data_IF_308666046089
#
_entry.id   IF_308666046089
#
_cell.length_a   1.000
_cell.length_b   1.000
_cell.length_c   1.000
_cell.angle_alpha   90.00
_cell.angle_beta   90.00
_cell.angle_gamma   90.00
#
_symmetry.space_group_name_H-M   'P 1'
#
loop_
_entity.id
_entity.type
_entity.pdbx_description
1 polymer ?
#
# COMPACT_ATOMS: atom_id res chain seq x y z
N UNK A 1 29.18 -23.71 -12.09
CA UNK A 1 28.41 -24.13 -11.09
C UNK A 1 29.04 -23.67 -9.68
N UNK A 2 29.17 -22.76 -9.56
CA UNK A 2 29.15 -21.90 -8.21
C UNK A 2 28.64 -20.73 -7.76
N UNK A 3 27.52 -20.83 -8.56
CA UNK A 3 26.75 -19.50 -7.69
C UNK A 3 25.42 -19.33 -7.50
N UNK A 4 24.85 -20.34 -7.05
CA UNK A 4 23.71 -21.16 -6.12
C UNK A 4 23.64 -21.08 -4.96
N UNK A 5 25.41 -21.02 -4.31
CA UNK A 5 25.32 -21.18 -2.67
C UNK A 5 24.86 -19.88 -2.13
N UNK A 6 24.58 -18.52 -2.71
CA UNK A 6 24.61 -17.27 -2.08
C UNK A 6 22.61 -16.99 -1.81
N UNK A 7 22.25 -17.10 -2.49
CA UNK A 7 20.91 -17.33 -2.19
C UNK A 7 19.90 -17.60 -0.56
N UNK A 8 21.28 -18.57 -1.07
CA UNK A 8 20.50 -18.99 1.20
C UNK A 8 20.74 -18.28 2.31
N UNK A 9 21.90 -17.62 1.87
CA UNK A 9 22.14 -16.29 2.84
C UNK A 9 21.06 -15.07 3.52
N UNK A 10 20.19 -15.40 2.21
CA UNK A 10 18.95 -13.92 2.34
C UNK A 10 17.70 -14.31 3.55
N UNK A 11 17.77 -15.69 3.54
CA UNK A 11 16.91 -16.26 3.98
C UNK A 11 16.24 -16.23 5.57
N UNK A 12 17.46 -15.52 6.21
CA UNK A 12 17.56 -15.36 7.84
C UNK A 12 18.14 -13.92 8.36
N UNK A 13 17.44 -12.96 7.25
CA UNK A 13 16.47 -11.40 7.81
C UNK A 13 14.88 -11.61 8.78
N UNK A 14 14.70 -12.71 9.43
CA UNK A 14 14.03 -13.26 10.62
C UNK A 14 13.68 -12.72 11.65
N UNK A 15 14.50 -10.83 11.72
CA UNK A 15 14.52 -10.45 12.99
C UNK A 15 15.22 -8.60 12.77
N UNK A 16 14.55 -8.48 11.37
CA UNK A 16 14.59 -7.07 11.54
C UNK A 16 13.40 -6.25 11.01
N UNK A 17 12.72 -5.84 12.61
CA UNK A 17 11.74 -5.11 12.95
C UNK A 17 11.71 -3.95 12.36
N UNK A 18 10.83 -3.47 11.47
CA UNK A 18 10.98 -1.89 11.18
C UNK A 18 12.18 -0.99 12.72
N UNK A 19 12.66 -0.77 12.65
CA UNK A 19 13.52 -0.25 13.50
C UNK A 19 12.60 0.68 14.35
N UNK A 20 12.40 0.97 15.17
CA UNK A 20 11.90 2.39 16.00
C UNK A 20 12.99 3.86 16.24
N UNK A 21 12.44 4.33 15.16
CA UNK A 21 13.65 5.56 15.42
C UNK A 21 12.72 6.75 15.86
N UNK A 22 12.54 6.38 17.21
CA UNK A 22 12.58 7.87 17.77
C UNK A 22 13.31 8.53 17.84
N UNK A 23 13.16 10.44 17.32
CA UNK A 23 13.78 10.94 17.32
C UNK A 23 15.89 10.84 16.74
N UNK A 24 16.06 10.35 16.01
CA UNK A 24 17.13 10.38 15.00
C UNK A 24 16.70 10.72 13.88
N UNK A 25 17.09 11.74 12.95
CA UNK A 25 17.16 11.80 11.62
C UNK A 25 17.93 10.84 11.00
N UNK A 26 16.63 10.30 9.77
CA UNK A 26 16.79 9.31 9.24
C UNK A 26 17.97 9.25 8.61
N UNK A 27 18.77 7.90 8.09
CA UNK A 27 20.15 7.57 7.82
C UNK A 27 20.06 8.37 6.75
N UNK A 28 20.88 9.20 5.89
CA UNK A 28 21.24 9.50 4.70
C UNK A 28 21.77 8.59 3.99
N UNK A 29 21.12 7.67 3.12
CA UNK A 29 21.42 6.80 2.42
C UNK A 29 21.21 7.37 0.99
N UNK A 30 22.79 6.18 0.47
CA UNK A 30 22.80 7.15 -0.83
C UNK A 30 21.36 6.61 -2.33
N UNK A 31 21.15 7.60 -2.42
CA UNK A 31 19.66 7.63 -3.55
C UNK A 31 19.55 6.75 -4.53
N UNK A 32 19.33 5.64 -4.40
CA UNK A 32 18.95 4.32 -5.48
C UNK A 32 17.10 4.29 -5.70
N UNK A 33 17.23 4.60 -7.38
CA UNK A 33 16.00 5.19 -7.95
C UNK A 33 15.39 3.35 -8.51
N UNK A 34 14.30 3.62 -8.40
CA UNK A 34 13.45 1.96 -9.17
C UNK A 34 13.05 2.78 -10.83
N UNK A 35 13.35 2.44 -11.70
CA UNK A 35 12.72 3.02 -12.94
C UNK A 35 12.52 2.11 -13.39
N UNK A 36 11.14 1.98 -14.20
CA UNK A 36 10.46 1.32 -15.23
C UNK A 36 11.19 2.01 -16.74
N UNK A 37 11.88 1.18 -17.83
CA UNK A 37 12.23 1.09 -18.80
C UNK A 37 11.12 0.77 -19.95
N UNK A 38 10.56 -0.51 -19.51
CA UNK A 38 9.66 -0.35 -20.80
C UNK A 38 8.07 -1.64 -20.28
N UNK A 39 7.05 -1.41 -20.51
CA UNK A 39 5.68 -2.19 -19.92
C UNK A 39 5.78 -2.62 -21.60
N UNK A 40 5.53 -4.22 -21.86
CA UNK A 40 4.78 -4.98 -22.85
C UNK A 40 3.42 -5.30 -22.05
N UNK A 41 2.42 -5.11 -22.82
CA UNK A 41 0.96 -5.64 -22.52
C UNK A 41 0.06 -6.14 -23.79
N UNK A 42 -0.58 -7.58 -23.20
CA UNK A 42 -1.01 -8.32 -24.84
C UNK A 42 -2.12 -9.13 -23.74
N UNK A 43 -3.38 -8.47 -24.56
CA UNK A 43 -4.80 -8.89 -24.53
C UNK A 43 -5.42 -8.42 -22.83
N UNK A 44 -4.63 -7.13 -22.15
CA UNK A 44 -4.85 -6.44 -20.78
C UNK A 44 -5.83 -5.48 -21.04
N UNK A 45 -7.35 -5.88 -19.92
CA UNK A 45 -8.25 -4.73 -20.44
C UNK A 45 -8.81 -4.51 -21.51
N UNK A 46 -8.57 -2.99 -22.10
CA UNK A 46 -8.92 -2.50 -23.35
C UNK A 46 -7.59 -3.07 -24.64
N UNK A 47 -6.29 -3.23 -23.70
CA UNK A 47 -5.25 -3.10 -24.45
C UNK A 47 -5.17 -4.42 -24.91
N UNK A 48 -4.75 -4.63 -26.78
CA UNK A 48 -4.72 -5.75 -27.63
C UNK A 48 -3.13 -6.40 -27.39
N UNK A 49 -2.48 -5.38 -27.74
CA UNK A 49 -1.00 -5.86 -27.57
C UNK A 49 -0.09 -4.49 -27.90
N UNK A 50 0.44 -3.88 -26.93
CA UNK A 50 1.28 -3.24 -27.13
C UNK A 50 2.19 -2.97 -25.69
N UNK A 51 3.57 -2.26 -26.26
CA UNK A 51 4.62 -1.89 -26.14
C UNK A 51 4.80 -0.62 -25.43
N UNK A 52 4.98 -0.13 -24.05
CA UNK A 52 5.48 1.47 -23.86
C UNK A 52 6.51 1.60 -23.44
N UNK A 53 7.31 2.39 -23.77
CA UNK A 53 9.12 2.70 -23.26
C UNK A 53 8.61 3.91 -21.96
N UNK A 54 9.24 3.85 -21.32
CA UNK A 54 10.10 5.20 -20.55
C UNK A 54 10.95 5.98 -19.93
N UNK A 55 10.67 7.36 -20.12
CA UNK A 55 12.19 7.42 -19.38
C UNK A 55 12.12 7.87 -17.69
N UNK A 56 13.36 7.89 -17.44
CA UNK A 56 13.33 8.52 -16.40
C UNK A 56 12.83 9.99 -15.97
N UNK A 57 12.32 10.23 -14.55
CA UNK A 57 11.33 11.39 -14.63
C UNK A 57 9.90 10.91 -14.65
N UNK A 58 9.78 12.41 -15.05
CA UNK A 58 8.13 12.57 -15.57
C UNK A 58 7.62 11.94 -16.59
N UNK A 59 7.05 10.75 -16.67
CA UNK A 59 6.04 10.84 -18.01
C UNK A 59 4.42 10.69 -18.15
N UNK A 60 4.24 11.39 -18.92
CA UNK A 60 2.62 12.32 -19.03
C UNK A 60 2.13 10.90 -19.98
N UNK A 61 0.94 10.25 -19.24
CA UNK A 61 -0.27 10.14 -20.80
C UNK A 61 -1.37 10.82 -20.71
N UNK A 62 -1.19 11.42 -21.81
CA UNK A 62 -2.44 12.42 -22.48
C UNK A 62 -3.30 11.35 -23.15
N UNK A 63 -4.75 11.89 -23.06
CA UNK A 63 -5.50 11.13 -23.73
C UNK A 63 -7.04 11.37 -22.95
N UNK A 64 -8.04 11.18 -23.95
CA UNK A 64 -10.15 11.12 -23.28
C UNK A 64 -10.02 10.47 -22.44
N UNK A 65 -10.89 10.40 -21.78
CA UNK A 65 -11.74 9.41 -20.54
C UNK A 65 -11.75 8.35 -20.99
N UNK A 66 -11.81 7.35 -20.45
CA UNK A 66 -11.90 5.65 -21.09
C UNK A 66 -10.86 5.26 -22.19
N UNK A 67 -9.58 5.92 -22.77
CA UNK A 67 -9.11 5.82 -24.10
C UNK A 67 -7.94 4.33 -23.29
N UNK A 68 -7.59 4.18 -21.64
CA UNK A 68 -6.92 2.98 -21.10
C UNK A 68 -5.58 3.86 -20.24
N UNK A 69 -5.89 5.13 -19.88
CA UNK A 69 -4.64 5.69 -19.21
C UNK A 69 -4.56 5.01 -17.60
N UNK A 70 -5.69 4.24 -17.18
CA UNK A 70 -5.38 4.15 -15.96
C UNK A 70 -5.40 2.65 -16.13
N UNK A 71 -5.52 1.87 -17.51
CA UNK A 71 -5.48 0.51 -17.72
C UNK A 71 -3.68 -0.05 -17.80
N UNK A 72 -2.62 1.21 -18.26
CA UNK A 72 -1.58 1.63 -18.04
C UNK A 72 -1.15 1.71 -17.01
N UNK A 73 -1.47 2.35 -15.92
CA UNK A 73 -0.75 2.48 -14.62
C UNK A 73 -1.15 1.25 -13.53
N UNK A 74 -2.53 0.44 -14.24
CA UNK A 74 -3.24 -0.66 -13.44
C UNK A 74 -1.95 -2.07 -13.68
N UNK A 75 -1.85 -2.07 -14.77
CA UNK A 75 -0.81 -3.24 -15.29
C UNK A 75 0.52 -3.17 -14.60
N UNK A 76 1.28 -1.54 -14.66
CA UNK A 76 2.50 -1.53 -13.82
C UNK A 76 2.07 -1.75 -12.66
N UNK A 77 1.04 -1.51 -11.70
CA UNK A 77 0.99 -1.77 -10.63
C UNK A 77 0.69 -3.04 -9.80
N UNK A 78 0.19 -3.84 -10.83
CA UNK A 78 -0.15 -5.38 -10.51
C UNK A 78 1.76 -6.03 -10.19
N UNK A 79 2.51 -5.33 -10.79
CA UNK A 79 4.16 -5.87 -10.56
C UNK A 79 4.47 -5.63 -9.24
N UNK A 80 3.95 -4.67 -8.66
CA UNK A 80 4.25 -4.00 -7.21
C UNK A 80 3.28 -5.32 -6.13
N UNK A 81 1.43 -5.63 -6.27
CA UNK A 81 1.00 -5.96 -5.32
C UNK A 81 0.51 -7.62 -5.82
N UNK A 82 0.64 -7.53 -7.13
CA UNK A 82 -0.21 -8.85 -7.61
C UNK A 82 -1.51 -8.42 -7.52
N UNK A 83 -2.37 -7.59 -7.44
CA UNK A 83 -3.68 -7.45 -6.99
C UNK A 83 -3.99 -5.77 -7.33
N UNK A 84 -5.53 -5.86 -8.19
CA UNK A 84 -6.27 -4.62 -8.52
C UNK A 84 -7.05 -4.07 -7.26
N UNK A 85 -7.22 -2.59 -7.48
CA UNK A 85 -7.62 -1.81 -6.92
C UNK A 85 -8.88 -1.83 -7.00
N UNK A 86 -9.24 -2.09 -8.47
CA UNK A 86 -11.02 -2.22 -8.98
C UNK A 86 -11.94 -3.45 -9.13
N UNK A 87 -10.48 -4.43 -8.74
CA UNK A 87 -11.13 -5.51 -9.16
C UNK A 87 -10.96 -6.80 -8.07
N UNK A 88 -11.99 -7.50 -7.35
CA UNK A 88 -11.19 -8.71 -6.90
C UNK A 88 -11.03 -9.81 -7.41
N UNK A 89 -11.62 -9.74 -8.64
CA UNK A 89 -11.37 -11.40 -9.84
C UNK A 89 -10.41 -11.09 -10.82
N UNK A 90 -9.54 -11.39 -10.74
CA UNK A 90 -7.85 -11.42 -11.79
C UNK A 90 -8.54 -12.17 -12.91
N UNK A 91 -9.66 -12.54 -13.39
CA UNK A 91 -9.98 -13.10 -14.51
C UNK A 91 -9.85 -11.68 -15.28
N UNK A 92 -10.88 -10.50 -14.51
CA UNK A 92 -11.05 -9.85 -15.11
C UNK A 92 -9.93 -8.96 -16.21
N UNK A 93 -8.60 -9.28 -15.92
CA UNK A 93 -7.57 -8.69 -16.82
C UNK A 93 -7.45 -9.21 -17.88
N UNK A 94 -8.16 -10.07 -18.05
CA UNK A 94 -7.97 -10.74 -19.57
C UNK A 94 -9.19 -9.99 -20.41
N UNK A 95 -8.97 -9.69 -21.50
CA UNK A 95 -9.31 -8.84 -22.40
C UNK A 95 -10.63 -9.67 -23.09
N UNK A 96 -11.83 -9.36 -22.89
CA UNK A 96 -12.56 -10.58 -23.19
C UNK A 96 -12.66 -11.05 -25.09
N UNK A 97 -12.54 -12.60 -24.79
CA UNK A 97 -12.46 -13.34 -25.94
C UNK A 97 -10.96 -13.55 -25.89
N UNK A 98 -10.14 -13.51 -25.26
CA UNK A 98 -8.79 -13.86 -25.24
C UNK A 98 -8.64 -15.09 -24.30
N UNK A 99 -7.80 -15.95 -24.22
CA UNK A 99 -7.57 -17.04 -23.44
C UNK A 99 -6.16 -16.94 -22.22
N UNK A 100 -5.80 -15.63 -22.12
CA UNK A 100 -5.12 -15.19 -21.17
C UNK A 100 -4.25 -13.64 -21.25
N UNK A 101 -4.40 -12.87 -20.68
CA UNK A 101 -3.59 -11.55 -20.77
C UNK A 101 -2.34 -12.02 -19.89
N UNK A 102 -0.80 -11.17 -20.69
CA UNK A 102 0.45 -11.19 -20.42
C UNK A 102 1.18 -9.98 -20.18
N UNK A 103 1.53 -10.01 -19.32
CA UNK A 103 2.56 -8.72 -19.12
C UNK A 103 3.80 -8.59 -18.66
N UNK A 104 4.55 -8.02 -19.19
CA UNK A 104 6.11 -7.85 -19.19
C UNK A 104 6.80 -6.78 -18.74
N UNK A 105 7.35 -6.03 -18.00
CA UNK A 105 7.70 -5.14 -17.45
C UNK A 105 9.22 -5.38 -17.08
N UNK A 106 9.99 -4.61 -17.78
CA UNK A 106 11.41 -4.44 -17.80
C UNK A 106 12.02 -2.98 -17.16
N UNK A 107 12.63 -3.23 -15.90
CA UNK A 107 13.18 -2.19 -15.35
C UNK A 107 14.44 -2.18 -14.36
N UNK A 108 15.18 -1.49 -14.00
CA UNK A 108 16.38 -0.96 -13.65
C UNK A 108 16.41 -0.36 -12.09
N UNK A 109 17.21 -0.84 -11.14
CA UNK A 109 17.53 -0.92 -9.94
C UNK A 109 18.98 0.16 -9.26
N UNK A 110 19.10 1.11 -9.40
CA UNK A 110 20.39 1.95 -8.98
C UNK A 110 20.98 0.93 -8.16
N UNK A 111 20.31 0.28 -6.65
CA UNK A 111 20.76 -0.70 -5.96
C UNK A 111 21.97 -1.90 -6.58
N UNK A 112 21.49 -2.10 -7.87
CA UNK A 112 22.90 -3.46 -8.23
C UNK A 112 23.71 -2.58 -8.98
N UNK A 113 24.40 -1.68 -8.58
CA UNK A 113 25.49 -0.93 -9.45
C UNK A 113 26.53 -1.52 -9.74
N UNK A 114 26.95 -2.66 -9.58
CA UNK A 114 27.53 -3.78 -10.37
C UNK A 114 27.72 -3.90 -11.65
N UNK A 115 26.72 -4.12 -12.38
CA UNK A 115 26.19 -4.03 -13.37
C UNK A 115 25.38 -3.18 -14.06
N UNK A 116 25.34 -1.69 -14.76
CA UNK A 116 25.08 -0.83 -15.21
C UNK A 116 23.39 -0.52 -15.72
N UNK A 117 23.63 -2.37 -16.82
CA UNK A 117 23.32 -2.71 -18.17
C UNK A 117 21.97 -3.90 -17.74
N UNK A 118 22.13 -3.92 -16.23
CA UNK A 118 21.26 -5.25 -16.31
C UNK A 118 19.60 -5.09 -16.01
N UNK A 119 19.19 -4.73 -17.09
CA UNK A 119 17.47 -4.19 -16.96
C UNK A 119 16.91 -5.79 -16.24
N UNK A 120 15.85 -5.74 -15.34
CA UNK A 120 15.05 -6.86 -14.58
C UNK A 120 14.06 -7.08 -15.43
N UNK A 121 13.69 -8.37 -15.59
CA UNK A 121 12.39 -8.73 -16.07
C UNK A 121 11.26 -9.28 -15.04
N UNK A 122 10.88 -8.83 -15.07
CA UNK A 122 9.33 -9.32 -14.32
C UNK A 122 8.33 -9.93 -15.95
N UNK A 123 7.61 -11.00 -15.36
CA UNK A 123 6.34 -11.55 -16.20
C UNK A 123 4.97 -11.56 -15.50
N UNK A 124 3.88 -11.54 -15.82
CA UNK A 124 2.69 -11.80 -15.34
C UNK A 124 1.57 -12.69 -16.16
N UNK A 125 1.01 -13.48 -16.17
CA UNK A 125 -0.01 -14.35 -16.77
C UNK A 125 -0.98 -14.37 -16.05
N UNK A 126 -1.86 -13.33 -16.64
CA UNK A 126 -3.64 -14.30 -16.18
C UNK A 126 -4.45 -14.86 -16.81
N UNK A 127 -5.11 -15.75 -16.72
CA UNK A 127 -6.05 -16.69 -17.22
C UNK A 127 -7.42 -15.99 -16.91
N UNK A 128 -8.62 -16.73 -17.41
CA UNK A 128 -10.20 -16.08 -17.33
C UNK A 128 -10.57 -16.96 -16.03
N UNK A 129 -10.08 -18.05 -15.49
CA UNK A 129 -10.37 -18.89 -14.99
C UNK A 129 -9.89 -17.96 -13.20
N UNK A 130 -9.21 -17.15 -13.39
CA UNK A 130 -8.51 -16.41 -11.96
C UNK A 130 -7.11 -17.14 -11.97
N UNK A 131 -6.79 -17.85 -12.63
CA UNK A 131 -5.49 -18.36 -12.00
C UNK A 131 -4.02 -17.67 -12.96
N UNK A 132 -3.18 -17.31 -12.11
CA UNK A 132 -2.27 -16.50 -12.41
C UNK A 132 -0.76 -17.61 -12.63
N UNK A 133 0.28 -17.01 -13.39
CA UNK A 133 1.89 -17.41 -13.53
C UNK A 133 2.44 -15.74 -13.49
N UNK A 134 3.87 -16.15 -12.37
CA UNK A 134 4.53 -15.16 -12.25
C UNK A 134 5.97 -15.95 -12.61
N UNK A 135 6.40 -15.21 -13.38
CA UNK A 135 8.06 -15.34 -13.24
C UNK A 135 9.10 -13.74 -13.34
N UNK A 136 10.05 -14.14 -12.55
CA UNK A 136 10.70 -12.84 -12.51
C UNK A 136 12.34 -13.86 -12.82
N UNK A 137 13.10 -12.63 -14.32
CA UNK A 137 14.17 -13.43 -14.26
C UNK A 137 14.30 -14.27 -14.96
N UNK A 138 13.28 -14.76 -15.76
CA UNK A 138 12.72 -15.86 -16.71
C UNK A 138 12.89 -17.68 -15.44
N UNK A 139 12.44 -16.89 -14.40
CA UNK A 139 12.19 -18.38 -13.30
C UNK A 139 10.87 -17.77 -12.88
N UNK A 140 10.23 -18.95 -13.04
CA UNK A 140 8.92 -19.33 -12.77
C UNK A 140 8.68 -19.33 -10.92
N UNK A 141 8.14 -18.35 -10.46
CA UNK A 141 7.35 -17.82 -9.23
C UNK A 141 6.37 -18.87 -8.52
N UNK A 142 6.38 -19.75 -7.39
CA UNK A 142 5.33 -20.56 -7.47
C UNK A 142 4.49 -19.52 -6.17
N UNK A 143 4.50 -18.83 -5.52
CA UNK A 143 4.31 -17.68 -4.76
C UNK A 143 4.41 -16.48 -5.01
N UNK A 144 2.91 -15.71 -4.51
CA UNK A 144 3.11 -14.35 -5.04
C UNK A 144 3.80 -14.10 -3.89
N UNK A 145 3.89 -14.07 -2.46
CA UNK A 145 4.85 -13.69 -1.83
C UNK A 145 6.65 -13.48 -1.74
N UNK A 146 6.88 -14.35 -2.80
CA UNK A 146 8.19 -14.36 -3.64
C UNK A 146 8.24 -13.55 -5.11
N UNK A 147 6.88 -13.19 -5.47
CA UNK A 147 7.01 -11.99 -6.64
C UNK A 147 7.66 -10.83 -6.20
N UNK A 148 6.54 -10.39 -4.96
CA UNK A 148 6.03 -9.10 -4.25
C UNK A 148 7.84 -8.64 -3.90
N UNK A 149 8.21 -7.43 -3.88
CA UNK A 149 9.37 -6.65 -3.41
C UNK A 149 10.57 -6.94 -4.61
N UNK A 150 10.24 -7.31 -5.39
CA UNK A 150 10.71 -6.88 -6.50
C UNK A 150 11.23 -5.71 -7.42
N UNK A 151 10.21 -5.24 -7.49
CA UNK A 151 9.52 -4.28 -8.05
C UNK A 151 8.34 -3.03 -7.02
N UNK A 152 8.53 -2.25 -6.70
CA UNK A 152 7.76 -1.26 -6.13
C UNK A 152 7.44 -0.12 -6.41
N UNK A 153 5.84 0.37 -6.10
CA UNK A 153 5.00 1.40 -6.68
C UNK A 153 4.10 1.92 -6.16
N UNK A 154 4.14 3.36 -6.03
CA UNK A 154 2.91 3.83 -4.88
C UNK A 154 1.60 4.16 -6.02
N UNK A 155 0.37 4.03 -6.24
CA UNK A 155 -0.02 4.51 -6.61
C UNK A 155 -1.09 5.01 -6.34
N UNK A 156 -1.18 6.24 -6.74
CA UNK A 156 -2.41 6.95 -6.58
C UNK A 156 -3.97 6.70 -7.48
N UNK A 157 -5.17 6.98 -7.11
CA UNK A 157 -6.32 7.03 -7.40
C UNK A 157 -7.67 7.92 -6.88
N UNK A 158 -8.71 8.13 -7.37
CA UNK A 158 -9.79 9.45 -7.08
C UNK A 158 -10.12 8.47 -5.63
N UNK A 159 -10.33 6.93 -6.29
CA UNK A 159 -11.37 6.42 -5.53
C UNK A 159 -10.21 6.02 -3.95
N UNK A 160 -8.58 6.40 -3.67
CA UNK A 160 -7.94 6.56 -2.59
C UNK A 160 -8.66 7.84 -1.52
N UNK A 161 -9.95 8.36 -1.80
CA UNK A 161 -10.44 9.31 -0.96
C UNK A 161 -11.67 8.43 0.23
N UNK A 162 -11.72 6.95 -0.44
CA UNK A 162 -12.33 6.24 0.26
C UNK A 162 -11.11 5.72 1.70
N UNK A 163 -9.64 6.03 1.73
CA UNK A 163 -8.94 6.14 2.81
C UNK A 163 -9.69 7.07 4.04
N UNK A 164 -9.87 8.34 3.31
CA UNK A 164 -10.72 9.12 4.33
C UNK A 164 -12.36 8.67 4.59
N UNK A 165 -13.42 8.16 3.89
CA UNK A 165 -14.22 8.43 3.97
C UNK A 165 -15.03 6.88 4.25
N UNK A 166 -13.99 5.68 3.64
CA UNK A 166 -14.18 4.43 3.74
C UNK A 166 -14.38 3.25 4.95
N UNK A 167 -14.73 2.50 4.68
CA UNK A 167 -14.88 1.42 5.76
C UNK A 167 -12.65 1.28 6.60
N UNK A 168 -12.87 0.75 7.51
CA UNK A 168 -11.71 0.39 8.56
C UNK A 168 -10.79 -0.62 7.34
N UNK A 169 -11.40 -1.74 6.90
CA UNK A 169 -10.59 -2.49 5.66
C UNK A 169 -9.93 -1.79 4.57
N UNK A 170 -10.60 -0.84 4.22
CA UNK A 170 -9.57 0.11 3.07
C UNK A 170 -8.47 0.93 3.71
N UNK A 171 -8.03 0.62 5.20
CA UNK A 171 -6.90 1.35 5.52
C UNK A 171 -6.34 0.21 6.12
N UNK A 172 -6.70 -0.69 6.26
CA UNK A 172 -5.77 -1.51 6.58
C UNK A 172 -5.18 -2.02 5.24
N UNK A 173 -5.91 -2.38 4.29
CA UNK A 173 -5.48 -2.78 2.98
C UNK A 173 -4.67 -1.75 2.43
N UNK A 174 -4.44 -0.61 3.32
CA UNK A 174 -3.49 0.46 1.98
C UNK A 174 -1.96 0.03 3.25
N UNK A 175 -2.57 0.21 4.34
CA UNK A 175 -0.92 -0.05 5.25
C UNK A 175 -0.28 -1.56 4.67
N UNK A 176 -1.58 -2.31 4.65
CA UNK A 176 -1.04 -4.13 4.24
C UNK A 176 -0.04 -4.20 2.90
N UNK A 177 -0.48 -3.64 2.24
CA UNK A 177 -0.03 -3.83 0.51
C UNK A 177 1.33 -2.65 0.92
N UNK A 178 1.65 -2.09 1.33
CA UNK A 178 2.97 -1.25 1.68
C UNK A 178 4.05 -1.85 2.46
N UNK A 179 3.33 -2.52 3.41
CA UNK A 179 4.58 -3.80 4.42
C UNK A 179 4.42 -4.69 3.45
N UNK A 180 3.65 -5.23 2.50
CA UNK A 180 3.92 -6.53 1.77
C UNK A 180 4.97 -5.78 0.49
N UNK A 181 5.15 -4.63 0.07
CA UNK A 181 6.41 -4.23 -1.02
C UNK A 181 7.71 -4.00 -0.15
N UNK A 182 8.14 -3.91 1.12
CA UNK A 182 8.98 -3.31 2.42
C UNK A 182 9.39 -5.07 2.90
N UNK A 183 7.75 -5.67 3.39
CA UNK A 183 8.54 -6.95 4.13
C UNK A 183 7.94 -7.96 2.95
N UNK A 184 8.05 -8.56 1.62
CA UNK A 184 7.46 -9.87 0.86
C UNK A 184 7.21 -10.97 2.12
N UNK A 185 8.01 -11.42 2.84
CA UNK A 185 7.61 -11.86 4.19
C UNK A 185 6.19 -11.97 5.03
N UNK A 186 5.67 -10.45 5.32
CA UNK A 186 4.44 -9.61 6.05
C UNK A 186 3.04 -10.63 5.23
N UNK A 187 3.03 -10.93 4.13
CA UNK A 187 2.36 -11.41 3.10
C UNK A 187 1.57 -12.76 4.12
N UNK A 188 2.60 -14.12 4.01
CA UNK A 188 2.56 -15.26 4.93
C UNK A 188 1.80 -15.19 6.10
N UNK A 189 2.03 -14.00 7.13
CA UNK A 189 1.39 -13.76 8.49
C UNK A 189 -0.27 -13.52 8.05
N UNK A 190 -0.06 -12.69 6.99
CA UNK A 190 -1.62 -12.06 6.52
C UNK A 190 -2.54 -13.27 6.08
N UNK A 191 -1.88 -14.09 5.42
CA UNK A 191 -2.53 -15.37 4.94
C UNK A 191 -2.65 -16.57 6.27
N UNK A 192 -1.89 -16.39 6.76
CA UNK A 192 -1.73 -17.87 8.22
C UNK A 192 -2.77 -17.06 8.88
N UNK A 193 -2.58 -16.07 9.48
CA UNK A 193 -3.61 -15.69 9.90
C UNK A 193 -5.44 -15.11 9.92
N UNK A 194 -5.31 -15.13 8.24
CA UNK A 194 -6.79 -15.34 7.59
C UNK A 194 -7.25 -16.72 7.65
N UNK A 195 -6.44 -17.74 7.46
CA UNK A 195 -6.63 -18.98 7.40
C UNK A 195 -7.30 -19.43 9.29
N UNK A 196 -6.58 -19.29 9.94
CA UNK A 196 -6.88 -19.65 11.45
C UNK A 196 -8.49 -18.96 11.76
N UNK A 197 -8.16 -17.35 11.67
CA UNK A 197 -9.33 -17.16 11.72
C UNK A 197 -10.49 -17.16 11.23
N UNK A 198 -10.54 -17.93 10.15
CA UNK A 198 -11.62 -18.35 9.17
C UNK A 198 -11.86 -19.86 10.53
N UNK A 199 -11.04 -21.04 10.81
CA UNK A 199 -11.20 -22.23 11.37
C UNK A 199 -11.78 -21.50 12.54
N UNK A 200 -11.04 -20.45 12.96
CA UNK A 200 -11.65 -20.32 14.51
C UNK A 200 -12.70 -19.97 14.53
N UNK A 201 -13.45 -18.97 13.78
CA UNK A 201 -14.60 -18.87 13.49
C UNK A 201 -15.58 -20.09 12.95
N UNK A 202 -15.39 -21.23 12.37
CA UNK A 202 -15.92 -21.60 12.03
C UNK A 202 -16.29 -22.83 13.14
N UNK A 203 -15.18 -22.96 14.00
CA UNK A 203 -15.51 -23.26 15.53
C UNK A 203 -16.41 -23.10 16.63
N UNK A 204 -16.20 -21.34 16.76
CA UNK A 204 -17.47 -20.93 17.36
C UNK A 204 -18.89 -20.61 17.22
N UNK A 205 -18.94 -20.74 15.50
CA UNK A 205 -20.41 -21.13 15.31
C UNK A 205 -20.86 -22.51 15.65
N UNK A 206 -19.90 -23.62 15.57
CA UNK A 206 -20.31 -25.10 15.68
C UNK A 206 -20.50 -25.05 17.14
N UNK A 207 -19.78 -24.67 18.39
CA UNK A 207 -19.89 -24.86 19.03
C UNK A 207 -21.17 -23.97 19.86
N UNK A 208 -21.72 -22.53 19.57
CA UNK A 208 -22.92 -21.96 19.60
C UNK A 208 -24.22 -22.86 18.50
N UNK A 209 -24.39 -23.35 17.77
CA UNK A 209 -25.24 -23.87 17.07
C UNK A 209 -25.57 -25.89 17.74
N UNK A 210 -24.46 -26.01 17.92
CA UNK A 210 -24.08 -27.50 18.72
C UNK A 210 -24.67 -27.42 20.20
N UNK A 211 -23.83 -26.89 20.66
CA UNK A 211 -23.87 -27.04 22.47
C UNK A 211 -22.51 -27.62 22.38
N UNK A 212 -21.71 -28.06 21.43
CA UNK A 212 -20.03 -29.38 21.71
C UNK A 212 -19.47 -28.83 21.20
N UNK A 213 -18.13 -28.41 21.98
CA UNK A 213 -16.97 -28.41 21.07
C UNK A 213 -16.07 -28.01 22.22
N UNK A 214 -14.99 -28.22 21.51
CA UNK A 214 -13.61 -28.76 21.54
C UNK A 214 -13.03 -27.54 22.26
N UNK A 215 -13.30 -27.29 23.86
CA UNK A 215 -12.42 -25.65 24.70
C UNK A 215 -11.14 -26.07 23.72
N UNK A 216 -10.59 -27.07 24.25
CA UNK A 216 -9.09 -26.87 24.10
C UNK A 216 -8.33 -26.80 22.57
N UNK A 217 -9.29 -27.27 21.47
CA UNK A 217 -8.81 -27.00 20.23
C UNK A 217 -9.25 -25.21 19.93
N UNK A 218 -10.33 -24.58 20.93
CA UNK A 218 -10.28 -23.58 20.39
C UNK A 218 -9.43 -22.48 20.96
N UNK A 219 -8.67 -23.32 22.11
CA UNK A 219 -7.71 -22.72 23.10
C UNK A 219 -6.34 -22.36 21.96
N UNK A 220 -6.15 -23.86 21.48
CA UNK A 220 -4.97 -23.58 20.05
C UNK A 220 -4.89 -22.75 19.13
N UNK A 221 -6.22 -22.58 18.87
CA UNK A 221 -6.87 -21.57 17.52
C UNK A 221 -6.04 -20.18 18.11
N UNK A 222 -6.84 -19.83 19.45
CA UNK A 222 -6.73 -18.67 19.85
C UNK A 222 -4.69 -18.12 19.96
N UNK A 223 -4.19 -19.24 20.53
CA UNK A 223 -3.01 -19.20 20.54
C UNK A 223 -2.38 -18.53 19.11
N UNK A 224 -2.65 -19.67 18.44
CA UNK A 224 -1.90 -19.48 16.87
C UNK A 224 -2.77 -18.37 16.29
N UNK A 225 -3.40 -18.19 16.41
CA UNK A 225 -3.88 -16.25 16.20
C UNK A 225 -3.66 -15.42 16.93
N UNK A 226 -3.14 -14.89 18.27
CA UNK A 226 -2.38 -14.59 18.88
C UNK A 226 -0.94 -13.97 18.28
N UNK A 227 0.01 -15.39 18.15
CA UNK A 227 1.32 -15.30 17.67
C UNK A 227 1.09 -14.86 16.07
N UNK A 228 0.39 -15.06 15.30
CA UNK A 228 -0.04 -14.32 13.92
C UNK A 228 -0.47 -12.69 13.96
N UNK A 229 -1.08 -12.43 14.67
CA UNK A 229 -1.82 -11.42 14.95
C UNK A 229 -0.81 -10.64 15.44
N UNK A 230 0.01 -10.58 16.65
CA UNK A 230 1.09 -10.24 17.21
C UNK A 230 1.98 -9.57 16.07
N UNK A 231 2.48 -10.20 15.20
CA UNK A 231 3.13 -9.52 14.20
C UNK A 231 2.96 -8.64 13.46
N UNK A 232 1.63 -9.06 12.98
CA UNK A 232 0.28 -8.00 11.80
C UNK A 232 0.69 -6.54 12.39
N UNK A 233 0.18 -6.81 13.72
CA UNK A 233 -0.23 -5.78 14.81
C UNK A 233 0.98 -4.85 14.99
N UNK A 234 1.91 -4.74 15.12
CA UNK A 234 3.56 -4.30 15.58
C UNK A 234 3.93 -4.17 14.24
N UNK A 235 3.44 -5.01 12.87
CA UNK A 235 4.09 -3.95 11.82
C UNK A 235 3.07 -3.27 11.24
N UNK A 236 2.04 -2.70 11.73
CA UNK A 236 1.32 -1.51 11.64
C UNK A 236 1.33 -0.42 12.12
N UNK A 237 1.44 -1.04 13.57
CA UNK A 237 1.86 0.02 14.45
C UNK A 237 2.85 1.10 14.45
N UNK A 238 4.22 0.11 14.27
CA UNK A 238 5.38 0.60 14.00
C UNK A 238 5.51 1.70 11.92
N UNK A 239 4.61 1.39 10.96
CA UNK A 239 4.40 1.98 9.97
C UNK A 239 3.38 3.49 9.72
N UNK A 240 2.12 2.76 10.89
CA UNK A 240 1.75 3.99 11.44
C UNK A 240 2.67 5.35 12.69
N UNK A 241 3.63 4.96 12.85
CA UNK A 241 4.01 5.98 13.29
C UNK A 241 5.21 6.78 12.41
N UNK A 242 5.86 6.10 11.58
CA UNK A 242 6.40 6.69 10.28
C UNK A 242 5.36 7.41 9.04
N UNK A 243 4.33 6.93 9.29
CA UNK A 243 2.78 7.66 8.73
C UNK A 243 2.64 8.95 8.76
N UNK A 244 2.83 8.89 10.29
CA UNK A 244 2.36 10.24 11.40
C UNK A 244 3.35 11.19 10.86
N UNK A 245 5.04 10.77 10.98
CA UNK A 245 5.69 11.38 11.04
C UNK A 245 6.03 12.36 9.77
N UNK A 246 5.65 11.52 8.26
CA UNK A 246 6.22 11.92 7.36
C UNK A 246 4.73 12.82 6.49
N UNK A 247 3.95 12.22 6.77
CA UNK A 247 2.60 12.85 6.39
C UNK A 247 2.45 14.19 7.06
N UNK A 248 2.93 14.56 8.30
CA UNK A 248 2.96 16.27 8.12
C UNK A 248 3.67 17.06 7.25
N UNK A 249 4.72 16.81 7.07
CA UNK A 249 5.57 16.68 6.51
C UNK A 249 5.12 17.73 4.77
N UNK A 250 4.66 16.27 4.08
CA UNK A 250 3.89 16.07 3.01
C UNK A 250 2.32 17.27 2.74
N UNK A 251 1.70 17.34 4.43
CA UNK A 251 0.60 17.53 4.00
C UNK A 251 0.80 19.27 4.38
N UNK A 252 1.92 19.92 5.08
CA UNK A 252 2.09 21.16 4.88
C UNK A 252 2.69 21.40 3.42
N UNK A 253 3.86 20.94 2.82
CA UNK A 253 3.95 20.98 1.36
C UNK A 253 2.86 21.34 0.49
N UNK A 254 2.46 20.18 0.43
CA UNK A 254 1.15 20.20 -0.38
C UNK A 254 -0.06 21.43 -0.05
N UNK A 255 -0.81 21.63 1.10
CA UNK A 255 -1.53 22.96 1.64
C UNK A 255 -1.14 23.78 1.53
N UNK A 256 0.13 24.60 2.15
CA UNK A 256 0.68 25.65 2.12
C UNK A 256 0.58 25.92 3.27
N UNK A 257 0.09 25.47 4.52
CA UNK A 257 -0.18 25.93 5.66
C UNK A 257 -0.69 25.17 7.21
N UNK A 258 -1.01 26.08 7.47
CA UNK A 258 -1.24 26.22 9.54
C UNK A 258 -1.84 24.58 9.92
N UNK A 259 -3.03 23.95 9.22
CA UNK A 259 -3.56 22.56 9.66
C UNK A 259 -2.40 21.63 9.58
N UNK A 260 -3.22 21.02 10.76
CA UNK A 260 -1.71 19.24 11.00
C UNK A 260 -2.90 18.24 10.70
N UNK A 261 -1.93 17.47 10.32
CA UNK A 261 -2.36 16.15 10.00
C UNK A 261 -2.19 14.99 11.40
N UNK A 262 -3.04 14.07 11.76
CA UNK A 262 -2.52 13.35 12.65
C UNK A 262 -3.02 12.27 12.79
N UNK A 263 -2.28 11.43 12.63
CA UNK A 263 -2.64 9.31 12.36
C UNK A 263 -2.73 8.64 13.63
N UNK A 264 -3.82 7.87 13.85
CA UNK A 264 -3.46 7.09 15.54
C UNK A 264 -3.78 5.48 14.72
N UNK A 265 -3.50 4.70 15.15
CA UNK A 265 -3.52 3.61 15.05
C UNK A 265 -4.78 2.94 16.26
N UNK A 266 -5.75 2.47 16.24
CA UNK A 266 -6.81 2.05 16.61
C UNK A 266 -6.65 0.64 16.97
N UNK A 267 -6.43 -0.07 17.86
CA UNK A 267 -6.98 -1.54 17.50
C UNK A 267 -7.01 -2.48 18.70
N UNK A 268 -7.31 -3.62 18.84
CA UNK A 268 -7.01 -4.90 19.72
C UNK A 268 -6.51 -4.92 21.36
N UNK A 269 -5.29 -4.17 20.98
CA UNK A 269 -3.69 -3.86 22.10
C UNK A 269 -4.08 -2.56 21.87
N UNK A 270 -3.97 -2.28 23.17
CA UNK A 270 -4.15 -0.52 23.68
C UNK A 270 -2.50 -0.37 23.48
N UNK A 271 -2.21 0.81 22.70
CA UNK A 271 -0.63 1.48 22.64
C UNK A 271 -0.93 2.48 23.66
N UNK A 272 -0.80 1.75 25.30
CA UNK A 272 -0.91 2.95 26.23
C UNK A 272 0.40 4.14 26.31
N UNK A 273 1.24 4.16 25.26
CA UNK A 273 3.13 4.96 25.15
C UNK A 273 2.97 4.68 24.13
N UNK A 274 3.01 5.73 22.78
CA UNK A 274 3.43 5.96 21.46
C UNK A 274 4.65 5.72 21.44
N UNK A 275 5.57 5.70 22.47
CA UNK A 275 7.08 5.72 22.43
C UNK A 275 7.88 4.69 23.26
N UNK A 276 6.41 3.63 23.62
CA UNK A 276 6.98 2.21 23.70
C UNK A 276 6.77 1.68 22.58
N UNK A 277 7.96 0.66 22.62
CA UNK A 277 7.59 -0.39 21.51
C UNK A 277 7.79 -1.18 21.50
N UNK A 278 6.17 -2.08 21.83
CA UNK A 278 5.43 -2.93 22.39
C UNK A 278 5.94 -3.95 21.41
N UNK A 279 6.25 -5.52 22.12
CA UNK A 279 6.90 -6.61 21.58
C UNK A 279 6.46 -7.46 21.05
N UNK A 280 6.56 -8.52 19.87
CA UNK A 280 5.57 -9.23 19.69
C UNK A 280 4.85 -10.23 20.84
N UNK A 281 5.65 -10.55 22.08
CA UNK A 281 5.13 -11.35 22.93
C UNK A 281 4.38 -10.41 23.56
N UNK A 282 4.42 -9.40 24.52
CA UNK A 282 3.40 -8.36 24.37
C UNK A 282 2.55 -8.09 24.26
N UNK A 283 2.23 -8.27 22.60
CA UNK A 283 1.04 -7.85 22.08
C UNK A 283 0.21 -9.13 22.29
N UNK A 284 1.35 -10.86 21.55
CA UNK A 284 0.48 -11.79 22.13
C UNK A 284 -0.05 -12.19 22.71
N UNK A 285 0.59 -11.69 24.09
CA UNK A 285 -0.44 -11.79 25.63
C UNK A 285 -1.11 -10.83 25.97
N UNK A 286 -1.52 -9.48 25.27
CA UNK A 286 -2.70 -8.79 25.57
C UNK A 286 -3.63 -9.57 24.19
N UNK A 287 -3.42 -10.19 22.95
CA UNK A 287 -4.21 -10.66 22.44
C UNK A 287 -4.56 -12.27 22.52
N UNK A 288 -4.34 -13.02 23.53
CA UNK A 288 -4.48 -14.10 24.14
C UNK A 288 -5.63 -13.44 25.32
N UNK A 289 -5.09 -12.98 26.11
CA UNK A 289 -6.00 -12.45 27.28
C UNK A 289 -7.30 -12.03 27.03
N UNK A 290 -7.53 -11.30 26.02
CA UNK A 290 -8.84 -10.54 25.04
C UNK A 290 -9.36 -11.49 24.48
N UNK A 291 -8.86 -12.91 23.93
CA UNK A 291 -10.27 -13.98 23.46
C UNK A 291 -10.39 -14.48 25.03
N UNK A 292 -9.23 -15.06 25.90
CA UNK A 292 -9.61 -15.82 26.99
C UNK A 292 -10.92 -15.27 27.69
N UNK A 293 -10.62 -13.87 27.90
CA UNK A 293 -11.68 -13.28 28.83
C UNK A 293 -12.85 -13.23 27.83
N UNK A 294 -13.13 -12.42 26.41
CA UNK A 294 -13.99 -12.78 25.86
C UNK A 294 -14.75 -13.59 24.99
N UNK A 295 -14.74 -15.28 25.44
CA UNK A 295 -14.56 -16.27 24.65
C UNK A 295 -16.28 -16.65 25.07
N UNK A 296 -16.82 -16.22 26.04
CA UNK A 296 -18.46 -16.45 26.12
C UNK A 296 -19.13 -15.29 25.00
N UNK A 297 -18.57 -14.38 24.80
CA UNK A 297 -19.16 -13.08 23.95
C UNK A 297 -18.94 -13.59 22.65
N UNK A 298 -17.71 -14.05 22.13
CA UNK A 298 -17.60 -14.64 20.78
C UNK A 298 -18.26 -16.01 20.09
N UNK A 299 -18.05 -17.06 21.62
CA UNK A 299 -19.14 -17.81 21.11
C UNK A 299 -21.02 -17.45 20.49
N UNK A 300 -21.19 -16.63 21.59
CA UNK A 300 -22.64 -16.00 21.50
C UNK A 300 -22.73 -15.35 20.00
N UNK A 301 -22.14 -14.34 19.47
CA UNK A 301 -21.73 -14.08 18.72
C UNK A 301 -21.32 -14.95 17.39
N UNK A 302 -20.52 -16.07 17.09
CA UNK A 302 -20.29 -17.04 16.12
C UNK A 302 -18.66 -16.57 15.64
N UNK A 303 -18.17 -15.69 16.02
CA UNK A 303 -16.84 -14.86 15.56
C UNK A 303 -16.10 -14.21 16.12
N UNK A 304 -14.74 -14.04 16.12
CA UNK A 304 -13.80 -13.74 16.27
C UNK A 304 -14.14 -11.57 16.55
N UNK A 305 -13.52 -11.11 18.22
CA UNK A 305 -13.94 -9.87 18.44
C UNK A 305 -12.72 -8.93 18.05
N UNK A 306 -12.02 -9.47 18.21
CA UNK A 306 -10.35 -8.82 18.44
C UNK A 306 -9.53 -9.29 17.65
N UNK A 307 -8.54 -8.38 17.14
CA UNK A 307 -6.86 -8.66 16.39
C UNK A 307 -6.97 -7.67 15.47
N UNK A 308 -5.86 -7.98 14.46
CA UNK A 308 -5.50 -7.53 13.66
C UNK A 308 -6.86 -6.92 12.40
N UNK A 309 -7.52 -8.15 11.91
CA UNK A 309 -8.59 -7.73 11.33
C UNK A 309 -9.76 -7.09 11.87
N UNK A 310 -9.73 -6.31 12.96
CA UNK A 310 -10.60 -5.26 13.61
C UNK A 310 -10.33 -4.13 14.13
N UNK A 311 -8.48 -3.70 13.72
CA UNK A 311 -7.77 -2.34 13.52
C UNK A 311 -8.49 -1.26 12.82
N UNK A 312 -7.86 0.08 13.31
CA UNK A 312 -8.25 0.78 12.65
C UNK A 312 -7.18 1.85 12.31
N UNK A 313 -7.06 2.19 11.01
CA UNK A 313 -6.12 3.96 11.02
C UNK A 313 -6.97 5.04 11.36
N UNK A 314 -7.04 5.74 11.88
CA UNK A 314 -7.42 7.24 12.22
C UNK A 314 -6.93 8.58 11.94
N UNK A 315 -7.44 9.24 11.03
CA UNK A 315 -7.29 10.39 10.48
C UNK A 315 -8.11 11.55 10.75
N UNK A 316 -6.99 12.53 11.52
CA UNK A 316 -7.73 13.96 12.35
C UNK A 316 -6.70 15.07 11.93
N UNK A 317 -7.92 15.78 11.50
CA UNK A 317 -7.28 16.94 11.13
C UNK A 317 -8.06 18.56 12.35
N UNK A 318 -6.62 19.40 12.37
CA UNK A 318 -7.52 20.37 12.91
C UNK A 318 -6.36 21.01 13.55
N UNK A 319 -6.69 22.10 14.06
CA UNK A 319 -5.71 22.69 15.01
C UNK A 319 -5.97 22.29 16.50
N UNK A 320 -4.99 21.71 17.80
CA UNK A 320 -5.40 20.70 18.63
C UNK A 320 -6.01 22.16 19.49
N UNK A 321 -7.27 21.85 20.43
CA UNK A 321 -7.48 22.69 21.31
C UNK A 321 -6.51 23.24 22.37
N UNK A 322 -6.55 24.60 22.82
CA UNK A 322 -5.39 24.90 23.29
C UNK A 322 -5.56 24.44 24.60
N UNK A 323 -4.39 23.91 24.64
CA UNK A 323 -4.16 23.13 26.44
C UNK A 323 -3.72 21.55 26.62
N UNK A 324 -4.02 21.16 24.76
CA UNK A 324 -3.67 19.70 24.63
C UNK A 324 -2.28 19.67 23.67
N UNK A 325 -1.98 20.15 23.76
CA UNK A 325 -0.87 20.71 23.04
C UNK A 325 0.29 19.54 22.80
N UNK A 326 0.17 18.79 23.79
CA UNK A 326 1.36 17.45 23.43
C UNK A 326 0.38 16.26 23.07
N UNK A 327 -0.16 16.26 22.15
CA UNK A 327 -0.49 14.88 21.45
C UNK A 327 0.55 13.64 21.50
N UNK A 328 1.89 14.35 21.24
CA UNK A 328 3.05 13.38 21.54
C UNK A 328 3.69 13.01 22.74
N UNK A 329 2.15 13.98 23.97
CA UNK A 329 2.87 13.40 25.54
C UNK A 329 2.08 12.70 26.04
N UNK A 330 0.48 12.30 25.41
CA UNK A 330 -0.63 12.06 26.24
C UNK A 330 -0.66 10.67 26.23
N UNK A 331 -0.12 9.94 26.74
CA UNK A 331 -0.29 8.60 27.25
C UNK A 331 -1.89 7.82 26.91
N UNK A 332 -2.96 8.33 26.77
CA UNK A 332 -4.25 8.43 26.72
C UNK A 332 -4.70 8.24 25.32
N UNK A 333 -4.34 6.89 25.18
CA UNK A 333 -5.37 6.30 23.78
C UNK A 333 -7.07 6.03 24.52
N UNK A 334 -7.44 6.84 24.00
CA UNK A 334 -9.26 6.90 24.66
C UNK A 334 -9.27 5.05 25.06
N UNK A 335 -9.64 5.17 26.06
CA UNK A 335 -10.11 4.08 26.87
C UNK A 335 -11.39 3.54 26.67
N UNK A 336 -12.05 4.60 26.51
CA UNK A 336 -14.05 3.94 26.48
C UNK A 336 -13.96 4.64 25.28
N UNK A 337 -15.38 4.20 24.64
CA UNK A 337 -16.20 4.47 23.25
C UNK A 337 -16.82 5.89 23.82
N UNK A 338 -16.34 6.56 24.79
CA UNK A 338 -16.81 8.21 24.93
C UNK A 338 -15.36 9.11 24.41
N UNK A 339 -14.39 8.58 24.55
CA UNK A 339 -13.22 9.44 24.22
C UNK A 339 -12.89 9.26 22.65
N UNK A 340 -13.47 7.79 22.37
CA UNK A 340 -13.66 7.45 20.42
C UNK A 340 -14.50 8.89 20.02
N UNK A 341 -15.58 8.99 20.79
CA UNK A 341 -16.27 9.87 20.37
C UNK A 341 -15.99 11.20 19.93
N UNK A 342 -15.43 11.78 21.31
CA UNK A 342 -14.61 13.18 21.52
C UNK A 342 -13.84 13.25 20.05
N UNK A 343 -12.83 12.13 20.11
CA UNK A 343 -11.68 12.55 18.68
C UNK A 343 -12.98 12.30 17.58
N UNK A 344 -13.68 10.90 17.57
CA UNK A 344 -14.16 11.06 16.19
C UNK A 344 -15.01 12.70 15.48
N UNK A 345 -15.33 13.63 16.40
CA UNK A 345 -15.67 15.19 16.24
C UNK A 345 -14.33 15.56 15.74
N UNK A 346 -13.22 15.13 15.43
CA UNK A 346 -12.07 15.94 14.28
C UNK A 346 -11.40 15.01 13.26
N UNK A 347 -12.66 13.91 12.89
CA UNK A 347 -12.12 13.40 12.34
C UNK A 347 -11.72 13.51 10.73
N UNK A 348 -11.14 13.00 10.59
CA UNK A 348 -10.90 14.00 8.85
C UNK A 348 -12.40 13.56 7.77
N UNK A 349 -12.98 12.37 8.04
CA UNK A 349 -13.99 11.76 7.20
C UNK A 349 -15.10 12.86 7.81
N UNK A 350 -15.42 13.08 8.46
CA UNK A 350 -16.20 14.36 9.13
C UNK A 350 -16.37 15.60 8.97
N UNK A 351 -15.32 16.66 9.11
CA UNK A 351 -15.04 17.96 9.15
C UNK A 351 -13.75 18.13 7.99
N UNK A 352 -13.14 17.29 7.74
CA UNK A 352 -12.15 18.01 6.33
C UNK A 352 -13.44 18.47 4.83
N UNK A 353 -12.89 19.28 4.95
CA UNK A 353 -13.43 20.22 3.14
C UNK A 353 -12.95 18.70 1.96
N UNK A 354 -13.48 18.55 1.06
CA UNK A 354 -13.01 18.56 -0.08
C UNK A 354 -11.58 18.48 -0.35
N UNK A 355 -11.03 19.91 -0.22
CA UNK A 355 -9.83 20.02 -0.62
C UNK A 355 -8.48 19.05 0.55
N UNK A 356 -8.80 19.19 1.68
CA UNK A 356 -8.62 18.76 2.36
C UNK A 356 -8.42 17.46 2.72
N UNK A 357 -9.60 16.77 2.20
CA UNK A 357 -9.54 15.19 2.12
C UNK A 357 -8.94 14.12 1.11
N UNK A 358 -8.71 15.15 0.00
CA UNK A 358 -7.57 15.15 -1.16
C UNK A 358 -6.20 15.20 -1.00
N UNK A 359 -5.73 16.68 -0.65
CA UNK A 359 -4.35 16.87 0.52
C UNK A 359 -4.10 15.42 0.83
N UNK A 360 -4.54 15.43 2.03
CA UNK A 360 -4.70 14.17 3.17
C UNK A 360 -3.93 12.64 2.68
N UNK A 361 -4.95 12.60 1.47
CA UNK A 361 -4.63 11.52 0.76
C UNK A 361 -3.27 11.46 0.23
N UNK A 362 -3.07 12.71 -0.71
CA UNK A 362 -1.95 12.47 -1.54
C UNK A 362 -0.52 12.99 -0.70
N UNK A 363 -0.84 13.65 0.69
CA UNK A 363 0.59 13.28 2.03
C UNK A 363 0.26 11.57 2.25
N UNK A 364 -0.50 11.34 2.45
CA UNK A 364 -0.57 9.78 2.96
C UNK A 364 0.25 9.16 2.18
N UNK A 365 0.09 8.97 0.52
CA UNK A 365 1.07 8.34 -0.62
C UNK A 365 2.10 8.58 -1.00
N UNK A 366 2.51 9.65 -0.53
CA UNK A 366 3.45 10.32 -0.59
C UNK A 366 4.48 9.80 0.30
N UNK A 367 4.01 9.91 1.56
CA UNK A 367 4.33 9.08 2.84
C UNK A 367 4.71 7.80 2.50
N UNK A 368 3.96 6.51 2.09
CA UNK A 368 3.90 5.47 2.07
C UNK A 368 5.27 5.33 0.73
N UNK A 369 5.65 6.14 -0.21
CA UNK A 369 6.44 6.08 -0.99
C UNK A 369 8.19 6.35 -0.17
N UNK A 370 8.32 7.36 0.74
CA UNK A 370 8.71 7.21 1.62
C UNK A 370 9.00 6.69 2.88
N UNK A 371 8.19 6.01 3.06
CA UNK A 371 8.55 5.04 3.69
C UNK A 371 8.94 3.81 3.06
N UNK A 372 8.57 3.54 1.84
CA UNK A 372 9.09 2.43 1.28
C UNK A 372 10.54 2.52 0.52
N UNK A 373 11.24 3.98 0.31
CA UNK A 373 12.23 4.03 0.48
C UNK A 373 12.98 3.96 1.06
N UNK A 374 12.83 4.97 2.35
CA UNK A 374 13.48 4.80 3.73
C UNK A 374 14.10 3.06 4.17
N UNK A 375 13.28 2.00 4.19
CA UNK A 375 12.73 0.69 4.85
C UNK A 375 13.52 -0.37 3.68
N UNK A 376 13.47 -0.53 2.47
CA UNK A 376 14.42 -0.69 0.99
C UNK A 376 15.27 -0.31 0.85
N UNK A 377 15.59 1.22 0.80
CA UNK A 377 16.74 1.90 0.80
C UNK A 377 16.90 2.11 -0.89
N UNK A 378 15.64 2.16 -1.84
CA UNK A 378 15.28 2.32 -3.11
C UNK A 378 13.69 2.58 -3.07
N UNK A 379 13.95 4.16 -3.95
CA UNK A 379 12.99 5.19 -3.83
C UNK A 379 11.70 4.06 -5.49
N UNK A 380 10.20 3.99 -4.81
CA UNK A 380 9.75 3.49 -5.59
C UNK A 380 9.22 4.27 -6.71
N UNK A 381 8.28 3.70 -7.62
CA UNK A 381 7.79 4.11 -8.81
C UNK A 381 6.18 5.10 -8.42
N UNK A 382 5.90 6.51 -8.89
CA UNK A 382 5.05 6.61 -8.68
C UNK A 382 4.23 6.84 -9.98
N UNK A 383 2.90 6.12 -9.41
CA UNK A 383 1.50 6.31 -10.32
C UNK A 383 0.33 7.09 -9.88
N UNK A 384 0.39 8.16 -10.81
CA UNK A 384 -0.92 8.72 -10.22
C UNK A 384 -1.68 8.97 -11.30
N UNK A 385 -3.02 8.82 -11.51
CA UNK A 385 -3.92 8.66 -12.20
C UNK A 385 -5.27 9.80 -11.79
N UNK A 386 -5.25 10.76 -12.48
CA UNK A 386 -5.75 11.86 -13.06
C UNK A 386 -5.41 12.96 -11.69
N UNK A 387 -4.77 13.04 -11.22
CA UNK A 387 -4.38 13.68 -10.15
C UNK A 387 -4.61 15.40 -9.90
N UNK A 388 -3.98 16.37 -10.89
CA UNK A 388 -3.91 17.47 -11.53
C UNK A 388 -5.21 18.29 -11.80
N UNK A 389 -6.24 17.31 -12.02
CA UNK A 389 -7.55 17.93 -12.40
C UNK A 389 -8.24 17.83 -10.68
N UNK A 390 -7.47 17.50 -9.69
CA UNK A 390 -8.10 17.74 -8.56
C UNK A 390 -7.22 19.00 -7.74
N UNK A 391 -6.26 19.43 -8.15
CA UNK A 391 -5.42 20.63 -7.93
C UNK A 391 -5.65 21.71 -7.88
N UNK A 392 -5.33 22.79 -7.30
CA UNK A 392 -5.18 24.22 -8.06
C UNK A 392 -3.79 24.80 -8.55
N UNK A 393 -3.55 25.43 -9.27
CA UNK A 393 -2.24 25.47 -9.72
C UNK A 393 -1.47 26.07 -8.91
N UNK A 394 -1.17 26.45 -7.54
CA UNK A 394 0.05 26.50 -6.68
C UNK A 394 -0.18 25.42 -6.19
N UNK A 395 -1.07 24.46 -5.68
CA UNK A 395 -0.45 23.21 -5.38
C UNK A 395 -0.03 21.90 -6.50
N UNK A 396 -0.35 22.46 -8.06
CA UNK A 396 -0.03 21.46 -8.65
C UNK A 396 1.63 21.69 -9.09
N UNK A 397 2.39 23.09 -8.69
CA UNK A 397 3.78 23.16 -8.80
C UNK A 397 4.56 22.87 -7.21
N UNK A 398 3.58 22.65 -6.54
CA UNK A 398 4.20 22.23 -5.12
C UNK A 398 4.38 20.81 -5.13
N UNK A 399 3.14 20.04 -6.03
CA UNK A 399 2.87 18.51 -5.58
C UNK A 399 4.21 18.17 -7.04
N UNK A 400 4.64 18.39 -8.13
CA UNK A 400 5.75 18.34 -9.37
C UNK A 400 6.66 18.56 -8.48
N UNK A 401 7.23 19.53 -7.71
CA UNK A 401 8.62 19.92 -6.85
C UNK A 401 9.03 18.73 -6.28
N UNK A 402 7.96 17.99 -5.47
CA UNK A 402 8.42 16.80 -5.02
C UNK A 402 9.35 16.06 -5.33
N UNK A 403 8.71 15.71 -6.34
CA UNK A 403 9.53 14.32 -6.43
C UNK A 403 10.93 14.44 -7.73
N UNK A 404 11.33 15.47 -7.59
CA UNK A 404 12.75 15.94 -8.35
C UNK A 404 13.34 14.33 -9.06
N UNK A 405 14.09 13.93 -8.78
CA UNK A 405 14.67 12.43 -9.84
C UNK A 405 13.93 11.56 -10.30
N UNK A 406 13.01 11.31 -9.16
CA UNK A 406 12.25 9.86 -8.84
C UNK A 406 11.04 9.89 -10.46
N UNK A 407 10.83 8.49 -10.81
CA UNK A 407 10.11 8.27 -11.63
C UNK A 407 8.92 8.58 -11.38
N UNK A 408 7.96 8.82 -11.95
CA UNK A 408 6.37 9.41 -12.16
C UNK A 408 6.02 9.21 -13.76
N UNK A 409 4.76 8.60 -13.15
CA UNK A 409 4.09 8.21 -14.47
C UNK A 409 2.72 9.08 -14.20
N UNK A 410 2.05 9.53 -15.07
CA UNK A 410 0.59 10.62 -14.51
C UNK A 410 -0.14 10.87 -15.59
N UNK A 411 -1.22 10.37 -15.69
CA UNK A 411 -2.49 10.56 -16.59
C UNK A 411 -3.30 11.97 -16.70
N UNK A 412 -3.43 12.62 -17.33
CA UNK A 412 -4.28 14.33 -17.90
C UNK A 412 -4.87 13.68 -18.75
N UNK A 413 -6.15 14.11 -18.93
CA UNK A 413 -7.24 14.56 -19.60
C UNK A 413 -7.36 15.89 -20.27
N UNK A 414 -6.46 16.76 -19.83
CA UNK A 414 -6.20 17.91 -20.37
C UNK A 414 -5.10 18.36 -20.82
N UNK A 415 -4.82 19.04 -22.29
CA UNK A 415 -3.67 19.20 -22.99
C UNK A 415 -2.91 20.22 -22.38
N UNK A 416 -4.06 21.35 -21.74
CA UNK A 416 -3.15 22.30 -21.92
C UNK A 416 -2.33 22.83 -20.38
N UNK A 417 -2.83 21.26 -19.27
CA UNK A 417 -2.21 21.16 -18.14
C UNK A 417 -0.63 20.15 -18.59
N UNK A 418 -0.47 20.08 -19.46
CA UNK A 418 0.38 18.79 -19.97
C UNK A 418 1.46 19.98 -20.74
N UNK A 419 1.36 20.97 -21.15
CA UNK A 419 1.99 21.49 -22.13
C UNK A 419 3.07 22.76 -21.43
N UNK A 420 2.95 22.64 -20.43
CA UNK A 420 3.74 23.69 -19.12
C UNK A 420 5.17 22.81 -18.54
N UNK A 421 4.99 21.09 -18.63
CA UNK A 421 5.48 20.28 -18.01
C UNK A 421 6.74 19.56 -19.05
N UNK A 422 7.78 19.73 -18.28
CA UNK A 422 8.89 18.96 -18.91
C UNK A 422 8.83 17.80 -18.42
N UNK A 423 8.68 16.83 -19.49
CA UNK A 423 8.79 15.30 -19.25
C UNK A 423 8.45 14.46 -20.62
N UNK A 424 8.28 13.24 -20.56
CA UNK A 424 7.88 12.12 -22.20
C UNK A 424 6.74 11.99 -22.21
N UNK A 425 5.75 12.72 -23.44
CA UNK A 425 4.21 12.88 -23.63
C UNK A 425 4.05 11.46 -24.32
N UNK A 426 2.98 10.58 -23.82
CA UNK A 426 2.58 9.45 -24.32
C UNK A 426 1.25 9.40 -24.68
N UNK A 427 0.84 9.82 -26.08
CA UNK A 427 -0.46 9.78 -26.44
C UNK A 427 -1.62 8.68 -26.48
N UNK A 428 -2.31 8.53 -25.55
CA UNK A 428 -3.26 7.14 -25.25
C UNK A 428 -4.72 7.28 -26.05
N UNK A 429 -4.83 6.59 -27.06
CA UNK A 429 -6.00 6.17 -27.94
C UNK A 429 -6.81 5.13 -27.82
N UNK A 430 -8.05 4.47 -27.61
CA UNK A 430 -8.53 3.02 -27.87
C UNK A 430 -7.66 2.20 -27.43
N UNK A 431 -6.62 2.35 -26.26
CA UNK A 431 -5.88 1.02 -25.70
C UNK A 431 -4.34 1.11 -26.72
N UNK A 432 -4.12 1.79 -27.58
CA UNK A 432 -3.10 2.54 -28.24
C UNK A 432 -2.50 3.23 -27.34
N UNK A 433 -0.78 3.41 -27.73
CA UNK A 433 -0.52 3.91 -26.76
C UNK A 433 1.12 4.98 -27.91
N UNK A 434 1.47 6.16 -28.40
CA UNK A 434 2.48 6.50 -29.26
C UNK A 434 2.99 8.21 -27.99
N UNK A 435 4.04 7.81 -28.81
CA UNK A 435 4.70 9.40 -28.56
C UNK A 435 4.52 10.29 -29.28
N UNK A 436 4.55 11.47 -28.92
CA UNK A 436 3.66 12.77 -29.64
C UNK A 436 4.38 13.35 -31.03
N UNK A 437 5.70 12.69 -30.77
CA UNK A 437 6.68 13.05 -32.17
C UNK A 437 6.66 12.23 -33.67
N UNK A 438 5.72 11.12 -32.98
CA UNK A 438 5.45 10.22 -34.00
C UNK A 438 3.94 10.27 -34.84
N UNK A 439 3.24 11.10 -34.02
CA UNK A 439 1.99 11.50 -34.64
C UNK A 439 1.63 12.83 -35.77
N UNK A 440 2.63 14.02 -35.48
CA UNK A 440 2.73 14.94 -36.86
C UNK A 440 3.45 14.39 -38.01
N UNK A 441 3.76 13.02 -38.16
CA UNK A 441 4.24 12.58 -39.49
C UNK A 441 3.08 11.45 -40.19
N UNK A 442 1.84 10.95 -39.80
CA UNK A 442 1.00 10.51 -39.99
C UNK A 442 -0.76 11.25 -40.58
N UNK A 443 -0.46 12.25 -40.51
CA UNK A 443 -1.74 13.49 -41.07
C UNK A 443 -1.18 13.85 -42.43
#
# INVERSE_FOLDING_TARGET
>A
MSHLCDMSARADISESIIPCYVGSKLPYRERFFMIITNLTAENFRNIEKQSVSFSKGLNLLYGENGAGKTNLLEAVYLFAICKSHRTAKDGDFVRRGADFSHLTLHFTSDFDRKDIDSARCAEIRYFPDGKKRLCYESVSVGKVSEFIGHFRAVFFTPDHLSLIKGAPEERRKFCDMALSQIKPGYIRYLNDYAKILGQRNALLKSIREKGAGDAALLSVYSDALSEKGAVIIRQRMAFCRYLQELSRGFYKEISGDSERLFIRYYGSVKDSDPEKDLSESEIGEALRAQYAHNTESEIRAGTTKYGPHRDDFLFFMGKLPQGEANLSDTSDTPDTGEEYQKYAEFAARTFASQGQQRSTVLALKLSEGEIIRTLSGESPVYLFDDVLSELDENRKERFLSIFGEKQVLLTCCDENAVKNLSGRTIFVRNGTYAERENMQKGG
#
